data_IF_604136862103
#
_entry.id   IF_604136862103
#
_cell.length_a   1.000
_cell.length_b   1.000
_cell.length_c   1.000
_cell.angle_alpha   90.00
_cell.angle_beta   90.00
_cell.angle_gamma   90.00
#
_symmetry.space_group_name_H-M   'P 1'
#
loop_
_entity.id
_entity.type
_entity.pdbx_description
1 polymer ?
#
# COMPACT_ATOMS: atom_id res chain seq x y z
N UNK A 1 21.94 -1.15 -78.43
CA UNK A 1 22.52 -2.07 -77.41
C UNK A 1 23.36 -1.15 -76.26
N UNK A 2 23.07 -1.80 -74.50
CA UNK A 2 23.88 -1.83 -73.67
C UNK A 2 23.50 -0.78 -72.73
N UNK A 3 23.03 -0.08 -72.13
CA UNK A 3 22.89 0.36 -70.57
C UNK A 3 22.19 -0.22 -69.68
N UNK A 4 21.61 -1.71 -69.48
CA UNK A 4 21.55 -2.07 -68.10
C UNK A 4 22.93 -2.55 -67.54
N UNK A 5 23.05 -1.85 -66.35
CA UNK A 5 24.05 -2.00 -65.06
C UNK A 5 24.14 -1.18 -64.15
N UNK A 6 23.28 -1.16 -63.28
CA UNK A 6 24.16 -0.50 -61.98
C UNK A 6 23.11 -0.24 -61.12
N UNK A 7 22.07 -1.39 -60.16
CA UNK A 7 21.39 -1.28 -58.96
C UNK A 7 22.26 -1.96 -58.33
N UNK A 8 23.05 -1.94 -57.61
CA UNK A 8 24.14 -2.14 -56.78
C UNK A 8 23.57 -2.02 -55.70
N UNK A 9 23.18 -2.94 -55.19
CA UNK A 9 22.48 -3.33 -53.49
C UNK A 9 23.65 -2.38 -51.86
N UNK A 10 22.91 -1.40 -51.50
CA UNK A 10 23.24 -1.06 -50.45
C UNK A 10 22.24 -1.04 -49.26
N UNK A 11 22.71 -2.93 -48.95
CA UNK A 11 22.37 -3.23 -47.68
C UNK A 11 22.99 -2.52 -46.70
N UNK A 12 22.28 -1.50 -46.08
CA UNK A 12 23.07 -1.40 -45.17
C UNK A 12 22.67 -1.95 -43.99
N UNK A 13 23.36 -2.61 -43.42
CA UNK A 13 23.15 -4.04 -42.13
C UNK A 13 23.34 -2.81 -40.80
N UNK A 14 22.31 -2.54 -40.28
CA UNK A 14 22.43 -1.55 -38.92
C UNK A 14 22.88 -2.66 -38.42
N UNK A 15 23.99 -3.05 -37.64
CA UNK A 15 24.10 -4.25 -36.85
C UNK A 15 23.50 -2.85 -35.31
N UNK A 16 22.59 -4.34 -34.74
CA UNK A 16 21.77 -3.39 -34.14
C UNK A 16 22.69 -3.63 -32.40
N UNK A 17 23.14 -2.84 -32.01
CA UNK A 17 23.77 -2.64 -30.69
C UNK A 17 22.94 -3.28 -29.91
N UNK A 18 22.05 -4.28 -29.32
CA UNK A 18 21.36 -4.81 -28.84
C UNK A 18 22.46 -4.40 -27.34
N UNK A 19 22.19 -3.25 -26.28
CA UNK A 19 22.50 -3.20 -25.38
C UNK A 19 21.61 -3.95 -23.99
N UNK A 20 22.93 -5.50 -23.79
CA UNK A 20 22.15 -6.26 -22.49
C UNK A 20 22.40 -5.33 -21.48
N UNK A 21 21.25 -4.77 -20.82
CA UNK A 21 21.00 -4.31 -19.67
C UNK A 21 21.23 -5.26 -18.56
N UNK A 22 22.37 -5.04 -17.73
CA UNK A 22 23.34 -5.99 -16.82
C UNK A 22 22.19 -6.44 -16.41
N UNK A 23 21.76 -7.37 -15.55
CA UNK A 23 20.97 -7.64 -14.90
C UNK A 23 21.77 -7.23 -13.41
N UNK A 24 20.83 -6.43 -12.29
CA UNK A 24 20.93 -5.53 -11.38
C UNK A 24 21.76 -7.03 -10.04
N UNK A 25 22.97 -6.19 -9.71
CA UNK A 25 23.69 -7.11 -8.90
C UNK A 25 22.51 -6.92 -7.34
N UNK A 26 22.99 -8.27 -6.38
CA UNK A 26 22.85 -8.16 -5.06
C UNK A 26 22.92 -6.63 -4.53
N UNK A 27 23.95 -6.17 -4.64
CA UNK A 27 24.73 -4.86 -3.78
C UNK A 27 23.61 -3.42 -4.57
N UNK A 28 23.44 -3.77 -5.58
CA UNK A 28 22.49 -2.46 -5.91
C UNK A 28 20.99 -2.66 -5.65
N UNK A 29 20.56 -4.02 -5.61
CA UNK A 29 19.11 -4.19 -4.86
C UNK A 29 19.25 -4.10 -3.28
N UNK A 30 20.42 -3.97 -2.73
CA UNK A 30 20.32 -3.96 -1.31
C UNK A 30 20.22 -1.76 -1.41
N UNK A 31 20.96 -1.48 -2.33
CA UNK A 31 21.57 -0.21 -2.45
C UNK A 31 19.68 0.23 -2.87
N UNK A 32 18.96 -0.07 -3.45
CA UNK A 32 17.52 0.16 -3.40
C UNK A 32 16.63 -0.24 -2.59
N UNK A 33 16.98 -1.12 -2.30
CA UNK A 33 16.05 -1.51 -0.70
C UNK A 33 15.99 0.12 0.32
N UNK A 34 17.20 -0.13 0.78
CA UNK A 34 18.16 0.88 1.46
C UNK A 34 17.57 2.33 1.04
N UNK A 35 17.46 2.33 -0.28
CA UNK A 35 16.72 3.78 -0.57
C UNK A 35 15.62 3.92 -0.38
N UNK A 36 15.02 3.20 -0.61
CA UNK A 36 13.29 3.11 -0.15
C UNK A 36 12.71 3.30 0.98
N UNK A 37 13.72 2.32 2.19
CA UNK A 37 13.90 2.64 3.46
C UNK A 37 14.12 3.90 3.98
N UNK A 38 15.05 4.91 3.48
CA UNK A 38 15.45 6.28 3.40
C UNK A 38 14.53 7.10 3.48
N UNK A 39 13.87 6.89 2.26
CA UNK A 39 12.23 8.23 1.44
C UNK A 39 11.46 7.52 2.27
N UNK A 40 11.22 6.55 2.64
CA UNK A 40 10.12 6.18 3.58
C UNK A 40 9.82 6.85 4.84
N UNK A 41 11.11 6.81 5.85
CA UNK A 41 11.20 7.27 6.86
C UNK A 41 11.30 8.95 6.75
N UNK A 42 11.27 9.38 5.65
CA UNK A 42 12.00 10.38 5.68
C UNK A 42 10.19 11.37 5.16
N UNK A 43 9.39 10.48 4.81
CA UNK A 43 7.72 10.42 4.78
C UNK A 43 7.50 10.43 6.44
N UNK A 44 8.43 10.35 7.32
CA UNK A 44 7.40 10.21 8.71
C UNK A 44 6.72 11.65 9.20
N UNK A 45 5.76 11.49 9.39
CA UNK A 45 5.22 13.17 10.12
C UNK A 45 4.50 13.20 8.55
N UNK A 46 4.16 13.32 7.23
CA UNK A 46 3.50 13.43 6.45
C UNK A 46 2.16 12.30 6.73
N UNK A 47 1.03 13.03 6.41
CA UNK A 47 -0.72 12.06 6.65
C UNK A 47 -1.09 13.01 5.05
N UNK A 48 -1.67 11.74 4.40
CA UNK A 48 -2.69 11.94 3.56
C UNK A 48 -3.78 13.01 3.98
N UNK A 49 -3.64 13.90 2.69
CA UNK A 49 -4.61 14.72 3.07
C UNK A 49 -6.13 14.58 2.50
N UNK A 50 -6.11 13.68 1.24
CA UNK A 50 -7.19 13.14 1.15
C UNK A 50 -7.33 11.88 1.02
N UNK A 51 -8.12 10.81 1.29
CA UNK A 51 -8.25 9.43 1.20
C UNK A 51 -9.45 9.13 0.13
N UNK A 52 -9.61 8.26 -0.54
CA UNK A 52 -10.75 7.59 -1.12
C UNK A 52 -10.61 6.33 -0.62
N UNK A 53 -11.67 5.66 0.03
CA UNK A 53 -12.28 4.19 0.46
C UNK A 53 -13.65 3.39 -0.16
N UNK A 54 -12.52 2.58 -0.52
CA UNK A 54 -13.53 1.52 -1.40
C UNK A 54 -14.05 0.20 -0.58
N UNK A 55 -14.88 -0.32 -0.12
CA UNK A 55 -15.77 -1.30 0.59
C UNK A 55 -16.31 -2.24 -0.44
N UNK A 56 -15.70 -3.43 -1.23
CA UNK A 56 -16.79 -4.57 -1.15
C UNK A 56 -16.90 -5.40 -0.53
N UNK A 57 -18.22 -6.17 -0.48
CA UNK A 57 -18.75 -7.16 0.29
C UNK A 57 -18.94 -7.87 -1.16
N UNK A 58 -18.11 -9.51 -0.65
CA UNK A 58 -18.05 -10.36 -1.84
C UNK A 58 -18.87 -11.31 -1.65
N UNK A 59 -19.80 -12.71 -1.85
CA UNK A 59 -20.40 -13.83 -2.43
C UNK A 59 -19.16 -14.66 -2.65
N UNK A 60 -19.78 -16.03 -2.34
CA UNK A 60 -18.40 -17.11 -2.27
C UNK A 60 -18.10 -17.36 -3.58
N UNK A 61 -18.46 -16.45 -4.60
CA UNK A 61 -17.84 -17.03 -5.79
C UNK A 61 -16.63 -15.60 -6.30
N UNK A 62 -16.88 -14.81 -5.29
CA UNK A 62 -15.77 -13.65 -5.44
C UNK A 62 -16.86 -12.83 -5.98
N UNK A 63 -18.36 -12.78 -6.43
CA UNK A 63 -18.64 -11.48 -6.76
C UNK A 63 -19.21 -10.62 -5.89
N UNK A 64 -18.95 -9.22 -6.34
CA UNK A 64 -19.33 -7.63 -5.54
C UNK A 64 -20.95 -8.01 -5.62
N UNK A 65 -21.75 -7.88 -3.77
CA UNK A 65 -22.60 -8.03 -3.69
C UNK A 65 -22.97 -6.71 -3.02
N UNK A 66 -21.76 -5.83 -2.08
CA UNK A 66 -22.21 -4.74 -2.00
C UNK A 66 -21.73 -3.78 -2.29
N UNK A 67 -21.07 -2.52 -2.53
CA UNK A 67 -20.01 -1.84 -3.07
C UNK A 67 -20.33 -0.57 -1.94
N UNK A 68 -19.51 0.11 -1.29
CA UNK A 68 -19.64 1.41 -0.27
C UNK A 68 -18.19 1.96 -0.97
N UNK A 69 -18.24 3.09 -1.52
CA UNK A 69 -17.27 4.39 -1.69
C UNK A 69 -17.59 5.66 -0.27
N UNK A 70 -16.33 5.94 -0.39
CA UNK A 70 -16.21 7.06 0.34
C UNK A 70 -15.31 8.04 0.47
N UNK A 71 -15.34 9.11 0.08
CA UNK A 71 -13.84 10.38 0.28
C UNK A 71 -14.02 11.20 1.75
N UNK A 72 -12.68 10.81 1.93
CA UNK A 72 -12.49 12.34 3.18
C UNK A 72 -11.63 13.02 3.36
N UNK A 73 -11.17 14.36 3.67
CA UNK A 73 -10.29 15.00 4.23
C UNK A 73 -10.09 15.72 5.04
N UNK A 74 -8.77 15.68 5.64
CA UNK A 74 -7.86 16.21 6.38
C UNK A 74 -8.32 17.89 6.15
N UNK A 75 -8.86 18.64 7.50
CA UNK A 75 -9.58 20.11 7.40
C UNK A 75 -8.52 20.35 8.44
N UNK A 76 -7.47 21.03 8.16
CA UNK A 76 -6.55 22.22 9.13
C UNK A 76 -6.74 23.48 9.57
N UNK A 77 -7.85 23.69 9.35
CA UNK A 77 -8.41 24.86 10.19
C UNK A 77 -8.18 25.16 12.14
N UNK A 78 -7.74 23.49 12.32
CA UNK A 78 -7.19 23.73 13.42
C UNK A 78 -5.92 23.09 13.91
N UNK A 79 -5.23 23.24 15.30
CA UNK A 79 -3.94 22.86 15.35
C UNK A 79 -3.76 21.46 14.85
N UNK A 80 -5.18 20.05 15.32
CA UNK A 80 -4.98 18.81 14.44
C UNK A 80 -6.04 19.40 14.35
N UNK A 81 -5.68 18.18 12.80
CA UNK A 81 -6.83 17.96 11.38
C UNK A 81 -7.77 17.37 12.00
N UNK A 82 -8.52 17.56 11.54
CA UNK A 82 -10.12 16.39 11.77
C UNK A 82 -10.36 16.22 9.86
N UNK A 83 -10.51 14.98 10.54
CA UNK A 83 -11.28 14.09 8.85
C UNK A 83 -12.61 14.63 8.22
N UNK A 84 -13.04 14.94 7.51
CA UNK A 84 -14.01 15.67 7.51
C UNK A 84 -14.92 14.34 6.02
N UNK A 85 -15.93 14.09 6.17
CA UNK A 85 -15.91 13.34 5.35
C UNK A 85 -16.99 14.09 4.09
N UNK A 86 -16.07 14.14 2.56
CA UNK A 86 -16.98 14.91 1.66
C UNK A 86 -17.89 14.43 1.00
N UNK A 87 -18.23 13.53 1.14
CA UNK A 87 -19.22 12.10 0.08
C UNK A 87 -19.31 10.82 0.43
N UNK A 88 -20.39 9.93 0.69
CA UNK A 88 -20.10 8.56 0.86
C UNK A 88 -21.39 8.24 -0.01
N UNK A 89 -21.19 6.84 -1.10
CA UNK A 89 -22.27 6.12 -1.43
C UNK A 89 -22.21 4.44 -1.00
N UNK A 90 -23.48 3.71 -1.13
CA UNK A 90 -23.46 2.83 -0.76
C UNK A 90 -24.45 2.21 -1.40
N UNK A 91 -24.01 1.18 -2.65
CA UNK A 91 -25.13 0.66 -3.51
C UNK A 91 -26.33 1.64 -4.27
N UNK A 92 -25.19 3.13 -4.71
CA UNK A 92 -26.21 4.01 -5.86
C UNK A 92 -26.62 4.54 -4.60
N UNK A 93 -26.79 4.86 -3.38
CA UNK A 93 -27.24 5.59 -2.30
C UNK A 93 -26.76 6.29 -1.67
N UNK A 94 -27.21 7.79 -1.38
CA UNK A 94 -26.03 8.89 -0.55
C UNK A 94 -26.20 7.67 0.69
N UNK A 95 -25.06 7.67 1.60
CA UNK A 95 -24.86 7.58 3.19
C UNK A 95 -23.95 8.22 3.77
N UNK A 96 -23.82 10.12 2.99
CA UNK A 96 -22.88 10.75 3.39
C UNK A 96 -23.48 11.13 4.72
N UNK A 97 -23.93 11.23 5.39
CA UNK A 97 -25.10 11.61 6.62
C UNK A 97 -24.27 10.44 8.12
N UNK A 98 -24.25 9.07 7.62
CA UNK A 98 -24.02 7.80 7.94
C UNK A 98 -22.58 8.21 7.91
N UNK A 99 -21.82 8.30 7.48
CA UNK A 99 -20.64 8.23 7.35
C UNK A 99 -19.71 9.13 8.77
N UNK A 100 -20.47 10.75 8.24
CA UNK A 100 -20.37 11.71 9.19
C UNK A 100 -20.72 11.16 10.34
N UNK A 101 -21.74 10.45 10.50
CA UNK A 101 -22.12 10.09 12.57
C UNK A 101 -20.69 9.04 12.51
N UNK A 102 -20.12 8.21 11.77
CA UNK A 102 -19.31 7.30 12.13
C UNK A 102 -18.12 8.08 12.70
N UNK A 103 -17.58 8.54 11.85
CA UNK A 103 -16.35 9.64 12.23
C UNK A 103 -16.38 10.68 13.49
N UNK A 104 -17.69 11.18 13.50
CA UNK A 104 -18.26 12.06 14.89
C UNK A 104 -18.01 11.41 16.02
N UNK A 105 -19.02 9.81 15.80
CA UNK A 105 -18.84 8.65 17.05
C UNK A 105 -17.26 8.41 17.06
N UNK A 106 -16.14 7.73 16.35
CA UNK A 106 -15.17 7.45 16.49
C UNK A 106 -14.35 8.90 17.19
N UNK A 107 -14.18 9.53 16.60
CA UNK A 107 -13.91 10.99 17.40
C UNK A 107 -13.80 10.96 18.82
N UNK A 108 -15.27 10.93 18.99
CA UNK A 108 -15.37 10.94 20.83
C UNK A 108 -14.92 9.68 21.53
N UNK A 109 -15.09 8.61 20.85
CA UNK A 109 -14.59 7.51 21.45
C UNK A 109 -12.71 7.13 21.69
N UNK A 110 -12.29 8.45 20.67
CA UNK A 110 -10.78 8.37 20.82
C UNK A 110 -10.73 9.89 22.24
N UNK A 111 -10.91 10.69 22.05
CA UNK A 111 -11.18 11.77 23.06
C UNK A 111 -11.40 10.98 24.60
N UNK A 112 -12.11 10.04 24.41
CA UNK A 112 -12.47 9.53 25.89
C UNK A 112 -11.39 8.55 27.05
N UNK A 113 -10.84 7.82 25.83
CA UNK A 113 -10.04 6.50 26.15
C UNK A 113 -8.54 7.39 26.31
N UNK A 114 -8.22 8.52 26.19
CA UNK A 114 -7.19 9.22 26.10
C UNK A 114 -6.97 10.04 28.12
N UNK A 115 -8.70 9.35 28.46
CA UNK A 115 -8.40 10.62 29.75
C UNK A 115 -8.74 9.55 31.03
N UNK A 116 -8.58 8.30 30.76
CA UNK A 116 -8.72 7.32 31.25
C UNK A 116 -7.34 6.45 31.74
N UNK A 117 -6.00 6.62 32.12
CA UNK A 117 -4.81 6.38 32.26
C UNK A 117 -4.52 4.65 32.58
N UNK A 118 -5.22 3.56 32.24
CA UNK A 118 -5.30 2.53 32.43
C UNK A 118 -6.35 1.75 31.30
N UNK A 119 -5.75 1.38 30.41
CA UNK A 119 -6.20 0.66 29.26
C UNK A 119 -5.11 -0.26 28.66
N UNK A 120 -4.65 -1.46 29.19
CA UNK A 120 -3.69 -2.43 27.81
C UNK A 120 -4.20 -3.02 26.77
N UNK A 121 -4.97 -1.87 25.89
CA UNK A 121 -5.55 -2.19 24.56
C UNK A 121 -5.15 -1.06 23.81
N UNK A 122 -3.43 -0.21 23.26
CA UNK A 122 -3.28 0.78 22.97
C UNK A 122 -4.22 2.01 22.43
N UNK A 123 -4.04 2.72 22.80
CA UNK A 123 -4.94 4.00 22.07
C UNK A 123 -4.13 4.09 20.90
N UNK A 124 -4.85 4.34 19.77
CA UNK A 124 -4.99 5.34 18.50
C UNK A 124 -5.67 4.25 17.82
N UNK A 125 -6.68 5.20 16.79
CA UNK A 125 -7.05 4.55 15.96
C UNK A 125 -7.07 4.12 14.79
N UNK A 126 -5.76 3.32 14.83
CA UNK A 126 -4.80 2.61 13.88
C UNK A 126 -5.13 0.90 13.87
N UNK A 127 -5.06 0.36 12.58
CA UNK A 127 -5.34 -1.41 13.34
C UNK A 127 -4.21 -1.60 14.34
N UNK A 128 -4.62 -2.82 14.71
CA UNK A 128 -3.82 -3.68 15.82
C UNK A 128 -2.45 -3.97 15.46
N UNK A 129 -1.56 -3.29 16.23
CA UNK A 129 0.09 -3.71 15.98
C UNK A 129 0.29 -4.51 15.61
N UNK A 130 1.27 -4.46 14.47
CA UNK A 130 1.58 -5.64 13.60
C UNK A 130 0.75 -5.63 12.30
N UNK A 131 -0.35 -5.17 12.31
CA UNK A 131 -0.92 -5.06 10.75
C UNK A 131 -0.97 -4.02 10.01
N UNK A 132 -0.02 -2.81 10.73
CA UNK A 132 0.83 -1.63 10.35
C UNK A 132 1.71 -1.90 9.60
N UNK A 133 2.41 -3.50 9.78
CA UNK A 133 3.45 -3.41 9.13
C UNK A 133 4.29 -3.31 7.79
N UNK A 134 4.72 -2.60 6.76
CA UNK A 134 5.16 -2.46 5.87
C UNK A 134 6.62 -2.50 5.70
N UNK A 135 7.09 -3.14 4.63
CA UNK A 135 8.60 -3.55 4.26
C UNK A 135 9.73 -2.39 4.46
N UNK A 136 9.27 -1.12 3.71
CA UNK A 136 9.92 0.23 3.99
C UNK A 136 9.96 0.99 5.50
N UNK A 137 8.82 0.89 6.20
CA UNK A 137 8.95 1.74 7.72
C UNK A 137 9.61 1.37 7.84
N UNK A 138 10.90 2.66 8.76
CA UNK A 138 11.57 2.51 9.30
C UNK A 138 11.65 1.52 11.11
N UNK A 139 10.13 1.43 11.62
CA UNK A 139 9.57 1.19 12.82
C UNK A 139 10.07 -0.74 12.63
N UNK A 140 9.73 -1.12 11.20
CA UNK A 140 9.50 -2.62 11.89
C UNK A 140 11.34 -2.65 10.83
N UNK A 141 12.67 -2.24 10.92
CA UNK A 141 13.34 -2.50 10.09
C UNK A 141 14.66 -3.63 11.37
N UNK A 142 14.56 -3.76 12.52
CA UNK A 142 14.61 -4.21 13.15
C UNK A 142 14.02 -6.25 12.88
N UNK A 143 13.05 -6.21 12.87
CA UNK A 143 12.22 -7.35 12.58
C UNK A 143 12.01 -8.04 11.03
N UNK A 144 12.86 -6.98 10.16
CA UNK A 144 12.87 -7.68 8.44
C UNK A 144 13.68 -8.24 8.34
N UNK A 145 13.10 -9.51 7.95
CA UNK A 145 14.43 -10.46 6.60
C UNK A 145 14.17 -10.24 5.62
N UNK A 146 15.05 -10.69 4.65
CA UNK A 146 15.21 -10.21 3.15
C UNK A 146 15.42 -11.90 2.54
N UNK A 147 14.65 -12.11 1.82
CA UNK A 147 14.76 -13.75 0.95
C UNK A 147 15.92 -12.79 -0.11
N UNK A 148 15.61 -14.17 -1.12
CA UNK A 148 16.87 -13.96 -2.15
C UNK A 148 15.82 -13.11 -3.56
N UNK A 149 16.38 -12.21 -3.90
CA UNK A 149 15.71 -11.33 -5.09
C UNK A 149 15.19 -11.92 -6.16
N UNK A 150 14.77 -12.02 -6.82
CA UNK A 150 14.01 -12.39 -8.69
C UNK A 150 13.81 -10.94 -9.62
N UNK A 151 14.46 -11.82 -10.83
CA UNK A 151 13.79 -11.15 -11.57
C UNK A 151 12.69 -11.25 -12.22
N UNK A 152 11.52 -10.11 -12.55
CA UNK A 152 10.02 -10.31 -12.99
C UNK A 152 10.22 -9.31 -14.45
N UNK A 153 9.74 -9.51 -15.29
CA UNK A 153 9.88 -8.98 -16.24
C UNK A 153 11.05 -7.76 -15.99
N UNK A 154 10.57 -6.27 -16.17
CA UNK A 154 11.65 -5.15 -16.13
C UNK A 154 11.76 -5.19 -15.20
N UNK A 155 11.64 -5.57 -14.02
CA UNK A 155 11.33 -5.13 -12.67
C UNK A 155 11.96 -6.16 -11.61
N UNK A 156 12.42 -5.95 -10.57
CA UNK A 156 12.95 -6.98 -9.66
C UNK A 156 11.62 -6.84 -8.34
N UNK A 157 11.91 -7.85 -7.46
CA UNK A 157 10.74 -8.61 -6.73
C UNK A 157 11.58 -8.91 -5.67
N UNK A 158 11.48 -8.33 -4.25
CA UNK A 158 12.37 -8.93 -3.09
C UNK A 158 11.18 -9.43 -2.30
N UNK A 159 11.42 -10.88 -1.97
CA UNK A 159 10.48 -12.02 -0.73
C UNK A 159 10.87 -11.14 0.92
N UNK A 160 10.10 -10.71 1.70
CA UNK A 160 10.66 -10.42 2.73
C UNK A 160 9.73 -10.65 3.79
N UNK A 161 10.01 -10.98 5.02
CA UNK A 161 9.27 -11.24 6.57
C UNK A 161 9.17 -10.19 7.46
N UNK A 162 8.51 -9.33 8.12
CA UNK A 162 8.85 -8.65 9.05
C UNK A 162 7.58 -9.17 10.46
N UNK A 163 8.99 -9.53 11.66
CA UNK A 163 8.19 -10.05 12.87
C UNK A 163 7.72 -9.21 13.49
N UNK A 164 6.41 -9.47 13.37
CA UNK A 164 5.64 -8.49 14.76
C UNK A 164 5.37 -9.04 15.82
N UNK A 165 4.74 -8.07 17.13
CA UNK A 165 4.12 -8.67 18.34
C UNK A 165 2.68 -9.70 17.66
N UNK A 166 1.89 -9.17 16.69
CA UNK A 166 0.96 -9.63 16.25
C UNK A 166 1.09 -11.41 14.96
N UNK A 167 2.46 -11.38 15.12
CA UNK A 167 2.88 -12.65 14.32
C UNK A 167 3.53 -11.71 13.05
N UNK A 168 4.15 -13.23 12.13
CA UNK A 168 4.99 -13.01 11.24
C UNK A 168 3.73 -12.39 9.58
N UNK A 169 4.62 -11.32 9.04
CA UNK A 169 3.98 -10.71 7.59
C UNK A 169 4.81 -11.06 7.01
N UNK A 170 4.73 -12.07 5.61
CA UNK A 170 5.33 -12.52 4.65
C UNK A 170 5.06 -11.77 3.57
N UNK A 171 5.68 -11.13 2.64
CA UNK A 171 5.36 -10.55 1.42
C UNK A 171 6.51 -10.43 0.18
N UNK A 172 5.87 -9.60 -0.61
CA UNK A 172 7.04 -9.44 -1.65
C UNK A 172 7.34 -7.82 -2.42
N UNK A 173 8.20 -7.17 -2.03
CA UNK A 173 8.58 -5.60 -2.29
C UNK A 173 8.66 -5.76 -3.96
N UNK A 174 8.36 -5.26 -4.45
CA UNK A 174 8.98 -4.69 -6.16
C UNK A 174 9.28 -3.30 -6.19
N UNK A 175 10.14 -3.54 -7.24
CA UNK A 175 11.49 -2.17 -7.85
C UNK A 175 11.13 -2.42 -9.12
N UNK A 176 11.25 -1.58 -9.81
CA UNK A 176 11.27 -1.14 -11.10
C UNK A 176 12.73 -1.65 -11.77
N UNK A 177 12.59 -1.81 -13.11
CA UNK A 177 14.43 -1.84 -13.41
C UNK A 177 15.52 -0.55 -12.94
N UNK A 178 14.96 0.45 -13.11
CA UNK A 178 15.71 1.50 -12.24
C UNK A 178 16.30 1.45 -10.49
N UNK A 179 15.61 0.76 -9.63
CA UNK A 179 15.42 0.43 -8.51
C UNK A 179 14.54 1.40 -7.59
N UNK A 180 13.72 2.20 -8.29
CA UNK A 180 12.57 2.75 -7.58
C UNK A 180 11.49 1.54 -7.11
N UNK A 181 11.43 1.46 -6.06
CA UNK A 181 10.47 0.87 -4.92
C UNK A 181 8.45 1.33 -5.55
N UNK A 182 8.13 0.32 -5.94
CA UNK A 182 6.51 0.85 -6.81
C UNK A 182 5.67 -0.15 -6.09
N UNK A 183 6.01 -0.70 -5.40
CA UNK A 183 4.43 -1.94 -4.74
C UNK A 183 4.91 -2.78 -4.05
N UNK A 184 4.30 -3.26 -2.87
CA UNK A 184 4.34 -4.82 -2.54
C UNK A 184 2.71 -5.24 -1.97
N UNK A 185 3.43 -6.62 -1.86
CA UNK A 185 2.21 -7.38 -1.47
C UNK A 185 2.89 -7.96 -0.37
N UNK A 186 1.68 -8.17 0.78
CA UNK A 186 1.49 -9.25 1.86
C UNK A 186 0.68 -9.48 2.63
N UNK A 187 1.16 -10.74 3.16
CA UNK A 187 -0.15 -11.78 4.15
C UNK A 187 0.69 -11.95 5.67
N UNK A 188 -0.95 -12.00 6.50
CA UNK A 188 -0.41 -12.18 7.39
C UNK A 188 -0.49 -13.55 7.73
N UNK A 189 0.05 -14.44 8.63
CA UNK A 189 0.65 -15.71 9.06
C UNK A 189 -0.43 -16.48 9.91
N UNK A 190 -0.65 -15.37 10.46
CA UNK A 190 -1.55 -15.84 12.22
C UNK A 190 -2.62 -14.22 12.05
N UNK A 191 -4.07 -14.56 10.89
CA UNK A 191 -4.76 -13.36 10.80
C UNK A 191 -5.45 -13.20 11.96
N UNK A 192 -6.04 -12.11 12.45
CA UNK A 192 -6.66 -12.04 13.56
C UNK A 192 -7.58 -13.05 14.06
N UNK A 193 -8.57 -12.87 15.32
CA UNK A 193 -9.26 -13.64 15.45
C UNK A 193 -10.83 -13.07 15.02
N UNK A 194 -11.43 -14.40 14.39
CA UNK A 194 -12.58 -14.35 13.07
C UNK A 194 -12.12 -13.98 11.98
N UNK A 195 -11.06 -13.79 11.29
CA UNK A 195 -9.98 -14.06 10.04
C UNK A 195 -9.90 -14.66 9.98
N UNK A 196 -10.23 -15.74 8.51
CA UNK A 196 -9.28 -16.74 8.13
C UNK A 196 -8.33 -16.68 7.11
N UNK A 197 -8.26 -15.39 6.60
CA UNK A 197 -7.09 -15.14 5.56
C UNK A 197 -7.39 -13.30 5.62
N UNK A 198 -6.01 -12.89 5.35
CA UNK A 198 -5.84 -11.59 5.20
C UNK A 198 -4.78 -11.52 4.14
N UNK A 199 -4.86 -10.34 3.19
CA UNK A 199 -3.88 -9.82 2.51
C UNK A 199 -3.70 -8.47 2.38
N UNK A 200 -2.61 -8.08 1.95
CA UNK A 200 -2.85 -6.39 1.48
C UNK A 200 -1.89 -6.21 0.20
N UNK A 201 -2.04 -5.44 -0.41
CA UNK A 201 -1.21 -4.95 -1.46
C UNK A 201 -1.17 -3.34 -1.91
N UNK A 202 0.25 -3.24 -1.45
CA UNK A 202 0.13 -1.27 -1.40
C UNK A 202 0.85 -0.76 -2.96
N UNK A 203 0.91 -0.08 -2.97
CA UNK A 203 1.19 0.91 -4.13
C UNK A 203 1.83 1.83 -3.75
N UNK A 204 3.03 2.31 -4.25
CA UNK A 204 3.88 3.33 -3.31
C UNK A 204 4.40 4.75 -4.52
N UNK A 205 3.89 5.86 -4.32
CA UNK A 205 4.73 6.93 -5.18
C UNK A 205 5.41 7.49 -4.73
N UNK A 206 6.23 8.15 -5.13
CA UNK A 206 7.78 9.22 -4.91
C UNK A 206 7.02 10.48 -5.10
N UNK A 207 7.25 11.31 -4.23
CA UNK A 207 6.89 12.75 -4.30
C UNK A 207 8.52 13.71 -3.60
N UNK A 208 9.10 14.37 -3.69
CA UNK A 208 9.74 15.22 -3.29
C UNK A 208 11.20 14.11 -2.63
N UNK A 209 11.08 13.37 -4.04
CA UNK A 209 12.35 12.26 -3.03
C UNK A 209 11.67 11.31 -1.69
N UNK A 210 10.64 11.59 -1.04
CA UNK A 210 10.15 10.79 -0.18
C UNK A 210 8.86 9.31 -0.51
N UNK A 211 9.47 8.64 -0.17
CA UNK A 211 8.12 7.68 -0.51
C UNK A 211 7.04 7.24 0.55
N UNK A 212 5.71 7.83 -0.44
CA UNK A 212 4.28 7.20 0.29
C UNK A 212 3.80 5.88 -0.10
N UNK A 213 3.17 5.70 0.69
CA UNK A 213 1.91 4.44 0.11
C UNK A 213 0.78 5.48 -0.32
N UNK A 214 0.74 5.24 -1.88
CA UNK A 214 -0.27 5.79 -2.51
C UNK A 214 -1.78 5.14 -2.78
N UNK A 215 -1.77 4.28 -2.59
CA UNK A 215 -2.94 3.27 -2.48
C UNK A 215 -2.66 1.61 -1.72
N UNK A 216 -3.60 0.98 -1.16
CA UNK A 216 -3.76 -0.05 -0.70
C UNK A 216 -4.54 -0.63 -0.53
N UNK A 217 -4.61 -2.24 -1.38
CA UNK A 217 -5.72 -2.94 -1.01
C UNK A 217 -5.92 -4.40 -0.11
N UNK A 218 -6.79 -4.42 0.69
CA UNK A 218 -7.16 -5.58 1.60
C UNK A 218 -8.05 -6.57 1.18
N UNK A 219 -7.57 -7.75 0.93
CA UNK A 219 -8.68 -8.66 1.44
C UNK A 219 -8.71 -9.72 1.86
N UNK A 220 -10.07 -9.89 2.35
CA UNK A 220 -9.77 -10.87 4.00
C UNK A 220 -11.36 -11.70 3.89
N UNK A 221 -11.10 -12.99 4.48
CA UNK A 221 -12.31 -13.43 4.69
C UNK A 221 -12.42 -13.63 6.65
N UNK A 222 -13.34 -13.33 6.62
CA UNK A 222 -13.88 -13.47 8.16
C UNK A 222 -15.04 -14.63 8.21
N UNK A 223 -15.27 -15.37 9.50
CA UNK A 223 -16.02 -16.88 9.95
C UNK A 223 -16.47 -16.34 11.36
N UNK A 224 -18.05 -16.11 10.90
CA UNK A 224 -18.33 -15.60 12.36
C UNK A 224 -19.85 -16.74 12.22
N UNK A 225 -19.73 -17.98 12.89
CA UNK A 225 -21.03 -18.63 13.30
C UNK A 225 -20.71 -19.33 12.02
N UNK A 226 -20.08 -20.18 11.51
CA UNK A 226 -20.10 -20.74 9.84
C UNK A 226 -20.65 -19.97 8.48
N UNK A 227 -20.92 -18.59 9.12
CA UNK A 227 -21.00 -17.60 8.13
C UNK A 227 -19.30 -17.04 7.49
N UNK A 228 -19.02 -17.54 6.38
CA UNK A 228 -18.04 -17.13 5.23
C UNK A 228 -18.38 -15.63 5.21
N UNK A 229 -17.63 -14.45 5.40
CA UNK A 229 -17.92 -13.24 4.42
C UNK A 229 -16.36 -12.93 3.87
N UNK A 230 -16.49 -12.50 2.40
CA UNK A 230 -15.15 -12.00 1.70
C UNK A 230 -15.51 -11.08 2.13
N UNK A 231 -14.43 -9.94 1.62
CA UNK A 231 -14.35 -8.68 1.46
C UNK A 231 -13.03 -7.52 0.82
N UNK A 232 -13.43 -7.22 0.41
CA UNK A 232 -12.40 -6.34 -0.70
C UNK A 232 -12.49 -4.84 -0.09
N UNK A 233 -11.29 -4.06 0.22
CA UNK A 233 -11.17 -2.78 1.16
C UNK A 233 -10.47 -2.06 0.30
N UNK A 234 -10.24 -0.98 -0.39
CA UNK A 234 -8.97 -0.71 -1.38
C UNK A 234 -9.18 1.11 -0.07
N UNK A 235 -8.10 1.54 -0.51
CA UNK A 235 -7.71 3.22 0.38
C UNK A 235 -6.42 3.65 -1.01
N UNK A 236 -7.40 4.75 -1.69
CA UNK A 236 -6.07 5.94 -2.21
C UNK A 236 -5.95 7.04 -1.53
N UNK A 237 -4.93 7.11 -1.42
CA UNK A 237 -4.02 8.23 -0.09
C UNK A 237 -3.86 9.26 -1.63
N UNK A 238 -3.40 10.68 -1.29
CA UNK A 238 -3.23 11.69 -1.75
C UNK A 238 -3.09 12.70 -0.64
N UNK A 239 -2.07 13.87 -2.03
CA UNK A 239 -2.25 15.13 -1.26
C UNK A 239 -1.77 15.41 0.15
N UNK A 240 -0.18 14.40 0.34
CA UNK A 240 0.04 14.51 1.78
C UNK A 240 0.66 15.63 1.88
N UNK A 241 0.41 16.22 3.08
CA UNK A 241 0.76 17.61 3.71
C UNK A 241 1.64 16.66 5.45
N UNK A 242 2.63 17.40 5.62
CA UNK A 242 3.66 17.55 7.15
C UNK A 242 2.53 17.80 8.17
N UNK A 243 2.19 16.84 8.99
CA UNK A 243 1.54 16.85 10.30
C UNK A 243 1.98 18.10 11.05
N UNK A 244 2.18 19.33 11.78
CA UNK A 244 2.65 20.12 12.31
C UNK A 244 2.40 18.81 13.96
N UNK A 245 3.79 18.88 14.20
CA UNK A 245 4.33 18.08 15.55
C UNK A 245 4.18 19.12 16.63
#
# INVERSE_FOLDING_TARGET
MLRYLLSALLSVSTVGLFSTALAPSSADILGWWNAATVASGAASGYVASRTVIRIEELDESGLVTSLEEAETRLDWTKPTPEAVVVNAVKNGKDVTEEWRKRYAKAAKDQAKSGADGNSAASGKGGPPGGFDATPFDPKYSRGLSRGQPSLVNAGVEVPYVITTDAGPVEGIASFSGSGAAFGATQRWSKPPVFVSSMSSTMRYAYQDRMLFISGMQIEGETSILFIKRRFRMGFEFSDWRKSAR
#
